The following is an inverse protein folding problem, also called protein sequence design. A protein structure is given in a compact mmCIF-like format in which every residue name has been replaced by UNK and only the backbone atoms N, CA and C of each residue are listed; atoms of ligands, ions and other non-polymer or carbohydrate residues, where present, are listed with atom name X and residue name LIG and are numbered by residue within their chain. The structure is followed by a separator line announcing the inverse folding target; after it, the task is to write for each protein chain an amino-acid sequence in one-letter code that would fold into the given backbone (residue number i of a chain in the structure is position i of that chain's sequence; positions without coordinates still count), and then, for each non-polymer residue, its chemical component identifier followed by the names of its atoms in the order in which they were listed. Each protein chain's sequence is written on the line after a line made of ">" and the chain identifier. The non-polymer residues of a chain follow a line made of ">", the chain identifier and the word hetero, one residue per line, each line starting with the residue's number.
data_IF_506410316507
#
_entry.id   IF_506410316507
#
_cell.length_a   1.000
_cell.length_b   1.000
_cell.length_c   1.000
_cell.angle_alpha   90.00
_cell.angle_beta   90.00
_cell.angle_gamma   90.00
#
_symmetry.space_group_name_H-M   'P 1'
#
loop_
_entity.id
_entity.type
_entity.pdbx_description
1 polymer ?
#
# COMPACT_ATOMS: atom_id res chain seq x y z
N UNK A 1 -21.94 -24.03 69.33
CA UNK A 1 -23.31 -25.32 69.89
C UNK A 1 -23.63 -26.03 68.63
N UNK A 2 -23.17 -27.31 68.33
CA UNK A 2 -23.22 -28.21 68.05
C UNK A 2 -24.79 -28.84 68.18
N UNK A 3 -25.52 -29.72 67.74
CA UNK A 3 -25.57 -30.72 66.81
C UNK A 3 -26.75 -30.83 66.02
N UNK A 4 -26.06 -32.35 65.01
CA UNK A 4 -26.38 -33.50 64.85
C UNK A 4 -27.19 -33.98 63.69
N UNK A 5 -26.58 -34.60 62.53
CA UNK A 5 -26.79 -36.09 62.47
C UNK A 5 -28.23 -36.73 61.93
N UNK A 6 -28.57 -37.11 60.72
CA UNK A 6 -28.99 -39.00 61.07
C UNK A 6 -29.29 -38.91 59.49
N UNK A 7 -28.61 -39.94 58.39
CA UNK A 7 -28.80 -41.75 58.43
C UNK A 7 -30.39 -41.76 58.52
N UNK A 8 -30.53 -42.25 57.23
CA UNK A 8 -29.95 -43.90 56.42
C UNK A 8 -30.82 -44.35 55.66
N UNK A 9 -30.91 -44.71 54.72
CA UNK A 9 -30.58 -46.25 54.12
C UNK A 9 -31.66 -46.83 54.05
N UNK A 10 -31.64 -47.45 52.40
CA UNK A 10 -32.32 -49.01 52.35
C UNK A 10 -33.14 -49.13 51.38
N UNK A 11 -32.98 -49.42 50.42
CA UNK A 11 -33.09 -50.64 49.54
C UNK A 11 -34.50 -51.48 49.42
N UNK A 12 -34.67 -51.84 47.99
CA UNK A 12 -35.74 -52.93 47.93
C UNK A 12 -35.78 -53.01 46.23
N UNK A 13 -35.39 -53.88 45.99
CA UNK A 13 -35.15 -55.26 45.26
C UNK A 13 -36.65 -55.68 44.63
N UNK A 14 -36.50 -55.79 43.12
CA UNK A 14 -37.01 -57.19 42.22
C UNK A 14 -38.48 -56.82 41.62
N UNK A 15 -38.57 -56.70 40.27
CA UNK A 15 -39.00 -57.81 39.94
C UNK A 15 -39.06 -57.71 38.14
N UNK A 16 -38.66 -58.42 37.54
CA UNK A 16 -39.15 -58.56 36.33
C UNK A 16 -40.03 -59.80 36.14
N UNK A 17 -40.33 -59.04 34.54
CA UNK A 17 -40.70 -60.13 33.84
C UNK A 17 -41.11 -59.16 32.27
N UNK A 18 -39.83 -60.00 31.74
CA UNK A 18 -40.29 -60.49 30.28
C UNK A 18 -41.85 -60.71 29.32
N UNK A 19 -41.62 -59.36 28.63
CA UNK A 19 -42.72 -59.12 27.12
C UNK A 19 -41.49 -59.24 25.88
N UNK A 20 -40.88 -60.28 25.53
CA UNK A 20 -40.71 -60.45 23.80
C UNK A 20 -41.92 -59.87 22.95
N UNK A 21 -41.87 -58.59 22.56
CA UNK A 21 -42.78 -58.02 21.30
C UNK A 21 -42.14 -57.78 19.94
N UNK A 22 -41.81 -58.69 18.99
CA UNK A 22 -41.26 -58.17 17.82
C UNK A 22 -42.27 -57.80 17.16
N UNK A 23 -41.60 -56.21 16.58
CA UNK A 23 -42.44 -55.17 15.86
C UNK A 23 -41.19 -55.03 15.21
N UNK A 24 -41.17 -55.74 13.99
CA UNK A 24 -40.67 -55.44 12.67
C UNK A 24 -41.06 -53.85 12.50
N UNK A 25 -40.11 -52.82 12.56
CA UNK A 25 -40.32 -51.36 12.46
C UNK A 25 -39.68 -51.43 10.55
N UNK A 26 -40.76 -51.27 9.66
CA UNK A 26 -40.39 -50.96 8.38
C UNK A 26 -39.50 -49.58 8.56
N UNK A 27 -37.96 -50.04 8.26
CA UNK A 27 -37.27 -48.64 7.77
C UNK A 27 -37.46 -48.58 6.56
N UNK A 28 -38.70 -47.31 5.90
CA UNK A 28 -38.92 -46.65 5.46
C UNK A 28 -37.63 -45.80 5.44
N UNK A 29 -36.64 -46.35 4.17
CA UNK A 29 -35.26 -44.90 4.77
C UNK A 29 -36.01 -43.82 3.56
N UNK A 30 -36.29 -42.56 4.49
CA UNK A 30 -36.43 -41.21 3.74
C UNK A 30 -35.20 -41.40 3.10
N UNK A 31 -35.34 -41.54 1.70
CA UNK A 31 -33.95 -40.90 1.10
C UNK A 31 -33.85 -39.67 1.18
N UNK A 32 -33.47 -38.33 2.01
CA UNK A 32 -33.50 -37.30 1.93
C UNK A 32 -32.47 -37.28 0.97
N UNK A 33 -33.32 -36.54 -0.24
CA UNK A 33 -32.07 -35.93 -1.53
C UNK A 33 -31.21 -35.08 -0.49
N UNK A 34 -30.25 -35.22 -0.04
CA UNK A 34 -28.63 -34.33 0.25
C UNK A 34 -29.36 -33.41 -1.07
N UNK A 35 -29.89 -32.02 -1.06
CA UNK A 35 -29.47 -30.84 -2.16
C UNK A 35 -28.32 -31.12 -1.92
N UNK A 36 -27.72 -31.26 -3.16
CA UNK A 36 -25.87 -31.06 -3.30
C UNK A 36 -25.55 -29.62 -3.32
N UNK A 37 -25.26 -29.43 -2.34
CA UNK A 37 -24.59 -27.62 -1.69
C UNK A 37 -24.25 -28.08 -2.99
N UNK A 38 -24.08 -26.84 -3.73
CA UNK A 38 -23.95 -27.09 -5.32
C UNK A 38 -21.96 -26.82 -5.08
N UNK A 39 -21.65 -28.18 -6.10
CA UNK A 39 -20.09 -28.65 -5.40
C UNK A 39 -19.50 -27.42 -5.68
N UNK A 40 -18.43 -26.98 -4.93
CA UNK A 40 -17.41 -26.15 -4.92
C UNK A 40 -16.46 -26.48 -5.79
N UNK A 41 -16.31 -27.78 -6.52
CA UNK A 41 -15.11 -28.11 -7.37
C UNK A 41 -15.51 -27.45 -8.27
N UNK A 42 -14.86 -27.06 -9.43
CA UNK A 42 -15.34 -26.35 -10.54
C UNK A 42 -14.36 -27.55 -11.81
N UNK A 43 -13.49 -28.27 -10.83
CA UNK A 43 -12.79 -29.20 -11.87
C UNK A 43 -12.02 -30.66 -11.27
N UNK A 44 -11.70 -31.79 -12.06
CA UNK A 44 -10.97 -32.61 -11.24
C UNK A 44 -9.80 -32.91 -12.13
N UNK A 45 -8.75 -32.75 -11.73
CA UNK A 45 -7.71 -33.25 -12.27
C UNK A 45 -6.66 -34.12 -11.67
N UNK A 46 -6.61 -35.68 -12.37
CA UNK A 46 -6.63 -36.86 -11.49
C UNK A 46 -7.13 -37.00 -10.22
N UNK A 47 -6.36 -36.88 -9.47
CA UNK A 47 -6.69 -37.12 -7.82
C UNK A 47 -6.76 -35.91 -7.12
N UNK A 48 -7.02 -34.74 -7.92
CA UNK A 48 -6.96 -33.63 -6.92
C UNK A 48 -7.92 -32.70 -7.57
N UNK A 49 -8.60 -31.41 -6.43
CA UNK A 49 -10.00 -30.95 -7.27
C UNK A 49 -9.62 -29.49 -7.32
N UNK A 50 -9.87 -28.58 -8.26
CA UNK A 50 -9.75 -27.14 -8.25
C UNK A 50 -11.13 -26.67 -7.90
N UNK A 51 -11.03 -25.96 -6.86
CA UNK A 51 -12.50 -24.95 -6.54
C UNK A 51 -12.76 -24.01 -7.14
N UNK A 52 -13.90 -23.62 -7.00
CA UNK A 52 -14.78 -22.55 -7.09
C UNK A 52 -14.39 -21.16 -6.34
N UNK A 53 -13.88 -21.28 -4.96
CA UNK A 53 -12.99 -20.57 -4.16
C UNK A 53 -11.18 -19.88 -5.11
N UNK A 54 -10.99 -21.08 -5.39
CA UNK A 54 -9.84 -20.90 -6.48
C UNK A 54 -9.38 -19.56 -7.39
N UNK A 55 -10.62 -19.94 -8.01
CA UNK A 55 -11.09 -19.26 -9.16
C UNK A 55 -11.29 -18.00 -8.66
N UNK A 56 -12.12 -17.44 -7.71
CA UNK A 56 -12.73 -16.71 -7.05
C UNK A 56 -11.39 -15.67 -6.41
N UNK A 57 -10.32 -16.57 -5.53
CA UNK A 57 -9.31 -15.70 -5.11
C UNK A 57 -8.42 -14.90 -6.24
N UNK A 58 -8.22 -16.07 -7.46
CA UNK A 58 -7.12 -15.53 -8.64
C UNK A 58 -7.90 -14.08 -9.06
N UNK A 59 -9.65 -14.34 -9.20
CA UNK A 59 -10.36 -13.19 -9.94
C UNK A 59 -10.39 -11.93 -9.29
N UNK A 60 -10.43 -12.00 -7.79
CA UNK A 60 -10.25 -11.10 -6.81
C UNK A 60 -9.00 -10.27 -7.04
N UNK A 61 -7.85 -10.35 -7.58
CA UNK A 61 -6.09 -9.72 -7.45
C UNK A 61 -6.41 -9.23 -9.14
N UNK A 62 -7.81 -9.12 -9.68
CA UNK A 62 -7.89 -8.89 -11.18
C UNK A 62 -8.48 -7.17 -10.65
N UNK A 63 -7.55 -5.94 -10.59
CA UNK A 63 -8.37 -4.75 -10.17
C UNK A 63 -9.06 -4.38 -11.23
N UNK A 64 -9.60 -4.40 -12.45
CA UNK A 64 -10.09 -4.15 -13.59
C UNK A 64 -11.22 -4.69 -14.50
N UNK A 65 -11.44 -5.90 -13.38
CA UNK A 65 -12.59 -6.84 -14.45
C UNK A 65 -13.68 -6.03 -14.95
N UNK A 66 -14.87 -6.31 -15.86
CA UNK A 66 -15.88 -5.67 -15.84
C UNK A 66 -16.64 -7.16 -15.88
N UNK A 67 -17.78 -6.27 -14.97
CA UNK A 67 -19.03 -7.85 -15.12
C UNK A 67 -19.33 -8.62 -16.15
N UNK A 68 -19.29 -8.00 -17.36
CA UNK A 68 -19.69 -8.73 -18.65
C UNK A 68 -18.39 -9.46 -19.08
N UNK A 69 -17.10 -9.29 -18.30
CA UNK A 69 -16.08 -9.86 -18.63
C UNK A 69 -15.68 -11.42 -17.63
N UNK A 70 -16.36 -11.40 -16.20
CA UNK A 70 -16.26 -12.32 -14.98
C UNK A 70 -16.39 -13.87 -15.59
N UNK A 71 -17.08 -14.05 -16.56
CA UNK A 71 -17.25 -15.72 -17.12
C UNK A 71 -16.04 -15.65 -18.03
N UNK A 72 -15.56 -15.27 -19.13
CA UNK A 72 -14.83 -15.41 -19.74
C UNK A 72 -13.55 -15.42 -18.96
N UNK A 73 -13.23 -14.76 -18.15
CA UNK A 73 -12.02 -14.71 -16.91
C UNK A 73 -11.90 -16.02 -16.47
N UNK A 74 -13.10 -16.28 -15.84
CA UNK A 74 -13.13 -17.34 -14.68
C UNK A 74 -12.65 -18.88 -15.68
N UNK A 75 -13.38 -19.04 -16.92
CA UNK A 75 -13.02 -20.18 -17.63
C UNK A 75 -11.31 -19.97 -17.72
N UNK A 76 -11.02 -18.94 -18.59
CA UNK A 76 -9.28 -18.68 -18.57
C UNK A 76 -8.45 -19.25 -17.31
N UNK A 77 -9.23 -18.19 -16.16
CA UNK A 77 -8.04 -19.04 -14.76
C UNK A 77 -8.15 -20.53 -14.42
N UNK A 78 -9.48 -21.29 -14.77
CA UNK A 78 -9.60 -22.47 -14.29
C UNK A 78 -8.65 -22.93 -15.53
N UNK A 79 -8.68 -22.74 -16.76
CA UNK A 79 -7.45 -23.88 -17.66
C UNK A 79 -5.89 -23.75 -16.96
N UNK A 80 -5.88 -22.40 -16.66
CA UNK A 80 -4.90 -21.93 -16.36
C UNK A 80 -4.26 -22.70 -14.58
N UNK A 81 -5.39 -22.72 -14.29
CA UNK A 81 -5.17 -23.38 -12.61
C UNK A 81 -5.20 -24.98 -13.23
N UNK A 82 -5.55 -25.49 -13.74
CA UNK A 82 -5.74 -27.02 -14.51
C UNK A 82 -4.07 -27.49 -14.78
N UNK A 83 -3.74 -26.50 -15.55
CA UNK A 83 -2.11 -26.73 -16.20
C UNK A 83 -1.18 -26.20 -15.49
N UNK A 84 -1.56 -25.22 -14.79
CA UNK A 84 -0.92 -25.48 -12.61
C UNK A 84 -0.95 -26.60 -11.99
N UNK A 85 -2.08 -27.38 -11.96
CA UNK A 85 -1.90 -28.39 -10.68
C UNK A 85 -1.35 -29.58 -11.60
N UNK A 86 -1.36 -29.76 -12.95
CA UNK A 86 -0.54 -30.74 -13.39
C UNK A 86 0.87 -30.48 -13.85
N UNK A 87 1.17 -29.51 -13.36
CA UNK A 87 2.69 -29.19 -13.61
C UNK A 87 3.20 -29.72 -11.72
N UNK A 88 2.20 -28.68 -11.07
CA UNK A 88 2.55 -28.88 -9.50
C UNK A 88 2.40 -31.18 -9.39
N UNK A 89 1.54 -31.86 -10.09
CA UNK A 89 1.95 -33.16 -10.06
C UNK A 89 3.44 -33.68 -10.41
N UNK A 90 3.86 -33.56 -11.25
CA UNK A 90 5.31 -33.65 -12.15
C UNK A 90 6.22 -33.05 -10.99
N UNK A 91 5.95 -32.40 -10.69
CA UNK A 91 6.67 -31.30 -9.53
C UNK A 91 7.56 -32.47 -8.40
N UNK A 92 6.16 -32.82 -7.84
CA UNK A 92 6.03 -33.83 -6.55
C UNK A 92 6.65 -34.83 -7.49
N UNK A 93 6.05 -35.66 -8.12
CA UNK A 93 6.91 -37.04 -8.91
C UNK A 93 8.45 -37.13 -9.05
N UNK A 94 9.02 -36.04 -9.80
CA UNK A 94 10.28 -35.26 -9.36
C UNK A 94 10.72 -34.97 -8.29
N UNK A 95 10.38 -34.46 -7.38
CA UNK A 95 10.54 -34.28 -5.79
C UNK A 95 10.98 -32.83 -5.98
N UNK A 96 10.53 -32.02 -6.92
CA UNK A 96 11.13 -30.75 -7.05
C UNK A 96 10.58 -29.70 -6.02
N UNK A 97 9.64 -30.12 -4.90
CA UNK A 97 9.10 -29.71 -3.39
C UNK A 97 10.37 -29.48 -2.34
N UNK A 98 10.96 -30.88 -2.68
CA UNK A 98 12.84 -31.21 -1.61
C UNK A 98 13.86 -30.42 -2.41
N UNK A 99 13.93 -29.89 -3.55
CA UNK A 99 15.05 -29.25 -3.87
C UNK A 99 15.49 -27.94 -2.64
N UNK A 100 16.48 -27.80 -2.33
CA UNK A 100 17.04 -26.97 -1.28
C UNK A 100 16.66 -25.10 -2.00
N UNK A 101 16.52 -24.82 -3.15
CA UNK A 101 16.27 -23.37 -3.54
C UNK A 101 14.75 -23.31 -3.36
N UNK A 102 13.98 -23.91 -3.78
CA UNK A 102 12.64 -24.43 -3.61
C UNK A 102 11.95 -24.47 -1.99
N UNK A 103 12.76 -25.19 -1.37
CA UNK A 103 12.67 -24.94 -0.21
C UNK A 103 12.82 -23.80 0.86
N UNK A 104 14.09 -22.94 0.30
CA UNK A 104 14.14 -21.94 0.57
C UNK A 104 13.39 -20.90 0.17
N UNK A 105 12.78 -20.43 -0.94
CA UNK A 105 11.65 -19.72 -1.40
C UNK A 105 10.66 -19.83 -1.06
N UNK A 106 10.11 -21.05 -0.54
CA UNK A 106 8.82 -21.11 -0.10
C UNK A 106 8.98 -20.95 1.10
N UNK A 107 9.70 -21.41 2.07
CA UNK A 107 10.21 -20.60 3.97
C UNK A 107 10.29 -19.11 3.73
N UNK A 108 11.16 -18.48 2.39
CA UNK A 108 10.75 -16.69 2.58
C UNK A 108 9.73 -16.44 2.14
N UNK A 109 8.62 -16.76 1.21
CA UNK A 109 7.55 -16.42 0.97
C UNK A 109 6.57 -16.35 2.13
N UNK A 110 6.69 -17.25 3.04
CA UNK A 110 5.82 -17.93 3.64
C UNK A 110 5.74 -16.76 4.47
N UNK A 111 7.17 -16.78 4.87
CA UNK A 111 7.84 -15.87 6.40
C UNK A 111 7.45 -14.07 5.72
N UNK A 112 7.23 -14.12 4.57
CA UNK A 112 6.95 -12.48 4.10
C UNK A 112 5.55 -12.76 4.12
N UNK A 113 4.61 -13.31 3.93
CA UNK A 113 3.11 -13.54 3.85
C UNK A 113 2.68 -13.22 4.97
N UNK A 114 3.26 -14.18 6.16
CA UNK A 114 2.42 -14.24 7.17
C UNK A 114 3.54 -12.75 8.25
N UNK A 115 4.38 -12.38 7.78
CA UNK A 115 4.66 -10.93 8.64
C UNK A 115 4.37 -9.69 8.57
N UNK A 116 3.68 -9.78 7.13
CA UNK A 116 2.91 -8.55 6.63
C UNK A 116 1.56 -8.75 6.77
N UNK A 117 0.47 -10.57 6.30
CA UNK A 117 -0.71 -10.66 7.40
C UNK A 117 -0.81 -10.04 8.61
N UNK A 118 0.26 -9.75 9.36
CA UNK A 118 0.22 -9.48 10.52
C UNK A 118 0.22 -7.92 11.16
N UNK A 119 1.27 -7.34 9.65
CA UNK A 119 0.95 -6.16 10.27
C UNK A 119 -0.02 -5.22 9.59
N UNK A 120 -0.99 -5.74 8.70
CA UNK A 120 -1.81 -5.54 7.90
C UNK A 120 -3.48 -5.39 9.30
N UNK A 121 -3.09 -6.66 9.69
CA UNK A 121 -3.83 -6.69 11.11
C UNK A 121 -3.91 -5.72 12.27
N UNK A 122 -3.03 -5.56 12.25
CA UNK A 122 -2.43 -4.00 13.37
C UNK A 122 -2.95 -3.30 12.49
N UNK A 123 -2.44 -3.12 11.51
CA UNK A 123 -3.10 -1.71 10.74
C UNK A 123 -4.28 -1.28 10.63
N UNK A 124 -5.11 -2.62 10.65
CA UNK A 124 -6.83 -2.62 10.40
C UNK A 124 -7.80 -1.92 11.45
N UNK A 125 -6.98 -2.30 12.21
CA UNK A 125 -7.22 -1.67 14.17
C UNK A 125 -7.10 -0.08 13.94
N UNK A 126 -6.91 0.92 13.38
CA UNK A 126 -6.52 1.97 12.97
C UNK A 126 -8.65 2.24 12.89
N UNK A 127 -8.52 3.16 13.95
CA UNK A 127 -9.95 4.33 13.81
C UNK A 127 -10.32 5.05 12.78
N UNK A 128 -11.19 5.12 12.06
CA UNK A 128 -11.34 6.11 11.04
C UNK A 128 -11.47 7.38 11.21
N UNK A 129 -11.10 8.15 10.94
CA UNK A 129 -11.16 9.96 10.75
C UNK A 129 -12.50 10.38 11.35
N UNK A 130 -12.69 11.55 12.18
CA UNK A 130 -13.82 12.17 12.36
C UNK A 130 -14.18 12.92 11.07
N UNK A 131 -15.34 13.55 11.36
CA UNK A 131 -15.45 14.82 10.14
C UNK A 131 -14.93 16.11 10.53
N UNK A 132 -14.60 16.18 12.08
CA UNK A 132 -14.08 17.22 12.59
C UNK A 132 -12.58 17.17 12.08
N UNK A 133 -11.96 16.59 12.34
CA UNK A 133 -10.50 15.98 11.49
C UNK A 133 -10.21 16.10 10.22
N UNK A 134 -11.35 15.60 9.26
CA UNK A 134 -11.16 15.70 7.81
C UNK A 134 -11.29 17.51 7.63
N UNK A 135 -12.11 18.16 8.06
CA UNK A 135 -12.40 19.54 8.03
C UNK A 135 -10.93 20.46 8.45
N UNK A 136 -10.47 19.64 9.28
CA UNK A 136 -9.32 20.23 9.96
C UNK A 136 -8.34 20.38 8.76
N UNK A 137 -7.93 19.11 8.46
CA UNK A 137 -6.77 18.49 7.38
C UNK A 137 -7.15 20.03 5.98
N UNK A 138 -8.74 19.53 5.43
CA UNK A 138 -8.85 20.50 4.73
C UNK A 138 -8.73 21.98 4.66
N UNK A 139 -8.97 22.36 6.22
CA UNK A 139 -8.76 24.14 6.34
C UNK A 139 -7.17 24.66 6.90
N UNK A 140 -6.02 23.55 7.09
CA UNK A 140 -4.94 23.76 7.12
C UNK A 140 -3.66 23.18 6.40
N UNK A 141 -4.67 22.71 5.43
CA UNK A 141 -3.74 22.36 3.69
C UNK A 141 -4.86 23.42 2.53
N UNK A 142 -4.52 24.90 2.58
CA UNK A 142 -5.64 25.41 1.38
C UNK A 142 -4.49 25.26 0.03
N UNK A 143 -3.34 25.00 -0.14
CA UNK A 143 -2.60 24.98 -1.50
C UNK A 143 -3.01 23.79 -1.84
N UNK A 144 -3.56 22.48 -0.92
CA UNK A 144 -4.11 21.47 -1.56
C UNK A 144 -5.32 21.39 -2.19
N UNK A 145 -6.20 22.16 -1.31
CA UNK A 145 -7.91 21.85 -1.88
C UNK A 145 -8.46 23.87 -1.90
N UNK A 146 -8.24 24.77 -0.90
CA UNK A 146 -9.47 25.68 -1.54
C UNK A 146 -8.71 26.88 -2.46
N UNK A 147 -7.16 26.98 -2.31
CA UNK A 147 -6.63 27.41 -3.01
C UNK A 147 -5.61 26.61 -3.79
N UNK A 148 -6.08 25.69 -4.10
CA UNK A 148 -5.31 24.40 -5.21
C UNK A 148 -5.25 25.03 -6.69
N UNK A 149 -3.64 24.94 -7.01
CA UNK A 149 -3.00 25.44 -8.12
C UNK A 149 -2.47 24.19 -9.08
N UNK A 150 -2.90 24.21 -10.55
CA UNK A 150 -1.67 23.47 -11.00
C UNK A 150 -0.77 24.12 -11.97
N UNK A 151 0.40 24.52 -11.79
CA UNK A 151 1.72 24.24 -12.00
C UNK A 151 2.44 23.98 -13.39
N UNK A 152 2.88 25.19 -14.06
CA UNK A 152 3.46 24.67 -15.18
C UNK A 152 5.25 25.23 -14.17
N UNK A 153 5.55 24.38 -14.36
CA UNK A 153 7.35 24.25 -13.63
C UNK A 153 7.97 23.98 -14.65
N UNK A 154 9.41 24.74 -14.87
CA UNK A 154 10.77 24.58 -15.27
C UNK A 154 11.75 23.85 -14.11
N UNK A 155 12.34 23.10 -14.38
CA UNK A 155 13.18 22.19 -13.25
C UNK A 155 14.53 22.35 -13.98
N UNK A 156 15.36 22.55 -13.30
CA UNK A 156 16.77 22.89 -13.64
C UNK A 156 17.44 21.47 -12.65
N UNK A 157 18.02 21.14 -13.40
CA UNK A 157 18.60 20.07 -12.46
C UNK A 157 20.52 20.07 -12.17
N UNK A 158 21.07 20.70 -11.56
CA UNK A 158 22.61 20.92 -11.38
C UNK A 158 23.34 19.87 -10.66
N UNK A 159 24.07 19.51 -11.22
CA UNK A 159 25.46 18.41 -10.20
C UNK A 159 26.42 19.91 -9.73
N UNK A 160 25.83 19.59 -8.47
CA UNK A 160 27.14 20.67 -7.39
C UNK A 160 27.40 19.95 -6.59
N UNK A 161 28.36 20.54 -6.09
CA UNK A 161 29.07 20.29 -4.81
C UNK A 161 28.35 20.89 -3.38
N UNK A 162 28.31 20.58 -1.84
CA UNK A 162 27.70 21.45 -1.13
C UNK A 162 27.94 23.31 -1.32
N UNK A 163 29.53 23.01 -0.79
CA UNK A 163 30.32 24.46 -1.26
C UNK A 163 29.43 25.27 -2.23
N UNK A 164 28.99 24.68 -3.25
CA UNK A 164 28.74 26.11 -4.57
C UNK A 164 26.95 26.21 -4.31
N UNK A 165 26.45 25.70 -3.27
CA UNK A 165 25.18 25.56 -3.55
C UNK A 165 24.69 27.39 -3.11
N UNK A 166 25.73 27.57 -2.23
CA UNK A 166 25.40 29.10 -1.88
C UNK A 166 25.61 30.00 -2.72
N UNK A 167 26.80 30.20 -3.68
CA UNK A 167 27.09 30.51 -4.97
C UNK A 167 25.66 30.53 -5.80
N UNK A 168 25.56 29.69 -6.05
CA UNK A 168 24.40 29.15 -7.20
C UNK A 168 23.01 29.77 -6.52
N UNK A 169 22.79 29.89 -5.39
CA UNK A 169 21.38 30.69 -4.79
C UNK A 169 22.22 32.34 -4.98
N UNK A 170 22.55 32.71 -4.45
CA UNK A 170 23.65 34.19 -5.18
C UNK A 170 23.27 34.75 -6.50
N UNK A 171 23.34 33.34 -7.59
CA UNK A 171 23.72 33.69 -9.00
C UNK A 171 22.15 34.10 -9.56
N UNK A 172 21.60 33.03 -8.74
CA UNK A 172 20.20 32.74 -9.63
C UNK A 172 19.19 34.36 -8.91
N UNK A 173 19.40 34.45 -7.45
CA UNK A 173 18.56 35.92 -7.19
C UNK A 173 18.85 37.10 -7.47
N UNK A 174 20.68 37.28 -7.89
CA UNK A 174 21.49 38.34 -8.96
C UNK A 174 20.23 38.10 -10.32
N UNK A 175 20.02 37.11 -10.71
CA UNK A 175 19.59 36.96 -12.13
C UNK A 175 18.50 37.89 -12.72
N UNK A 176 18.25 38.55 -13.92
CA UNK A 176 17.32 39.43 -14.24
C UNK A 176 15.86 38.27 -14.96
N UNK A 177 16.77 37.13 -15.14
CA UNK A 177 15.79 36.12 -16.07
C UNK A 177 16.18 34.85 -15.55
N UNK A 178 15.28 33.58 -16.04
CA UNK A 178 15.91 32.37 -15.74
C UNK A 178 17.18 31.93 -17.14
N UNK A 179 17.07 33.04 -18.13
CA UNK A 179 17.53 32.65 -19.21
C UNK A 179 19.27 33.04 -18.78
N UNK A 180 19.32 34.43 -18.19
CA UNK A 180 20.47 34.82 -17.46
C UNK A 180 21.18 33.60 -16.63
N UNK A 181 20.44 32.79 -15.90
CA UNK A 181 21.04 32.00 -14.82
C UNK A 181 21.21 31.09 -15.34
N UNK A 182 20.80 30.41 -16.86
CA UNK A 182 21.05 29.17 -17.44
C UNK A 182 22.48 29.48 -18.81
N UNK A 183 22.76 30.97 -18.48
CA UNK A 183 23.70 31.40 -19.46
C UNK A 183 25.32 31.18 -18.45
N UNK A 184 24.90 31.51 -17.29
CA UNK A 184 25.77 31.32 -16.20
C UNK A 184 26.22 30.06 -15.73
N UNK A 185 25.07 29.40 -16.01
CA UNK A 185 25.40 27.84 -15.68
C UNK A 185 25.98 27.15 -16.83
N UNK A 186 26.17 27.66 -18.67
CA UNK A 186 26.62 27.45 -19.63
C UNK A 186 28.54 27.40 -19.03
N UNK A 187 28.59 28.97 -18.95
CA UNK A 187 30.18 29.27 -18.60
C UNK A 187 30.33 28.98 -17.34
N UNK A 188 29.78 28.31 -16.37
CA UNK A 188 30.25 28.07 -14.73
C UNK A 188 30.75 26.51 -15.36
N UNK A 189 30.48 25.70 -16.32
CA UNK A 189 31.76 24.65 -16.49
C UNK A 189 29.97 23.15 -15.70
N UNK A 190 29.57 23.69 -14.93
CA UNK A 190 28.63 22.69 -14.41
C UNK A 190 27.58 21.94 -14.98
N UNK A 191 27.31 20.73 -14.89
CA UNK A 191 26.78 19.67 -15.52
C UNK A 191 25.27 19.99 -15.10
N UNK A 192 24.21 20.74 -15.83
CA UNK A 192 22.56 20.97 -15.62
C UNK A 192 22.10 20.19 -16.56
N UNK A 193 20.86 19.77 -16.44
CA UNK A 193 19.55 19.42 -17.28
C UNK A 193 18.42 20.07 -17.31
N UNK A 194 17.62 20.51 -18.15
CA UNK A 194 16.32 20.88 -17.76
C UNK A 194 14.87 20.04 -18.07
N UNK A 195 14.24 20.12 -17.63
CA UNK A 195 13.22 19.18 -17.87
C UNK A 195 11.74 20.80 -17.59
N UNK A 196 10.58 20.41 -18.25
CA UNK A 196 9.19 21.19 -17.95
C UNK A 196 8.41 20.11 -17.83
N UNK A 197 7.75 20.58 -17.04
CA UNK A 197 6.38 19.75 -16.11
C UNK A 197 5.18 20.43 -15.73
N UNK A 198 3.95 20.19 -16.04
CA UNK A 198 2.46 20.20 -14.98
C UNK A 198 2.15 19.26 -14.24
N UNK A 199 2.32 20.22 -13.13
CA UNK A 199 1.70 19.82 -12.17
C UNK A 199 1.00 19.69 -11.44
N UNK A 200 -0.11 19.29 -10.82
CA UNK A 200 -1.52 19.57 -10.19
C UNK A 200 -0.77 19.90 -8.30
N UNK A 201 -1.44 20.36 -7.70
CA UNK A 201 -0.60 20.63 -6.38
C UNK A 201 -0.23 19.91 -5.66
N UNK A 202 -1.17 18.57 -5.66
CA UNK A 202 -0.79 17.02 -5.10
C UNK A 202 -0.14 16.24 -5.80
N UNK A 203 0.86 16.70 -6.89
CA UNK A 203 1.87 15.77 -7.61
C UNK A 203 3.00 16.82 -7.04
N UNK A 204 2.69 17.46 -6.11
CA UNK A 204 3.98 18.07 -5.69
C UNK A 204 4.58 17.89 -4.02
N UNK A 205 5.94 17.26 -3.61
CA UNK A 205 6.24 17.42 -2.39
C UNK A 205 5.71 18.27 -1.02
N UNK A 206 4.56 17.68 -0.25
CA UNK A 206 4.40 18.76 0.79
C UNK A 206 4.88 20.02 1.71
N UNK A 207 6.52 19.33 1.21
CA UNK A 207 7.68 20.57 2.22
C UNK A 207 7.99 21.72 1.44
N UNK A 208 7.29 21.60 -0.08
CA UNK A 208 7.78 22.37 -1.39
C UNK A 208 6.34 23.17 -1.46
N UNK A 209 5.32 22.72 -1.81
CA UNK A 209 4.17 22.75 -2.11
C UNK A 209 3.69 24.68 -1.11
N UNK A 210 3.98 24.49 0.05
CA UNK A 210 3.70 25.70 0.60
C UNK A 210 4.67 26.85 0.43
N UNK A 211 5.69 26.43 -0.10
CA UNK A 211 6.83 27.53 -0.86
C UNK A 211 5.88 27.88 -2.17
N UNK A 212 5.62 26.85 -3.48
CA UNK A 212 5.20 27.17 -4.42
C UNK A 212 4.10 27.72 -4.61
N UNK A 213 3.09 27.32 -3.15
CA UNK A 213 2.14 28.25 -3.85
C UNK A 213 2.04 30.13 -2.91
N UNK A 214 3.03 30.45 -1.99
CA UNK A 214 3.11 31.70 -2.04
C UNK A 214 4.30 32.51 -3.45
N UNK A 215 4.55 31.29 -4.69
CA UNK A 215 5.33 31.96 -5.54
C UNK A 215 4.36 32.97 -6.81
N UNK A 216 4.73 34.07 -6.95
CA UNK A 216 4.32 34.36 -8.45
C UNK A 216 5.13 34.00 -9.49
N UNK A 217 4.08 33.42 -10.35
CA UNK A 217 4.96 33.32 -11.93
C UNK A 217 6.16 34.19 -12.46
N UNK A 218 6.76 33.32 -12.82
CA UNK A 218 8.16 33.68 -13.24
C UNK A 218 9.51 33.54 -12.14
N UNK A 219 8.78 33.49 -11.02
CA UNK A 219 9.90 33.44 -10.02
C UNK A 219 10.69 32.40 -9.14
N UNK A 220 11.72 31.58 -9.14
CA UNK A 220 12.24 30.61 -9.36
C UNK A 220 13.00 30.39 -7.31
N UNK A 221 13.19 29.24 -7.29
CA UNK A 221 13.47 28.45 -5.61
C UNK A 221 14.44 27.44 -5.94
N UNK A 222 15.30 27.33 -5.43
CA UNK A 222 16.47 26.55 -5.62
C UNK A 222 16.02 25.25 -4.26
N UNK A 223 15.85 24.25 -4.21
CA UNK A 223 15.83 23.21 -3.96
C UNK A 223 17.05 22.14 -3.35
N UNK A 224 17.89 22.06 -2.34
CA UNK A 224 18.61 20.92 -2.29
C UNK A 224 18.70 19.68 -2.60
N UNK A 225 19.63 18.65 -3.35
CA UNK A 225 18.86 17.52 -3.37
C UNK A 225 20.24 16.43 -3.16
N UNK A 226 20.27 15.28 -3.34
CA UNK A 226 21.44 14.57 -2.81
C UNK A 226 22.32 14.33 -3.93
N UNK A 227 21.93 14.83 -5.02
CA UNK A 227 23.26 14.86 -6.33
C UNK A 227 24.00 16.28 -6.49
N UNK A 228 23.29 17.49 -5.82
CA UNK A 228 23.40 18.86 -5.84
C UNK A 228 22.27 19.67 -5.83
N UNK A 229 21.71 20.51 -6.59
CA UNK A 229 20.67 21.52 -6.54
C UNK A 229 19.46 21.17 -7.74
N UNK A 230 18.30 21.56 -7.24
CA UNK A 230 17.13 21.72 -8.56
C UNK A 230 16.81 23.28 -8.27
N UNK A 231 16.81 23.87 -9.46
CA UNK A 231 15.59 24.94 -9.16
C UNK A 231 14.55 24.94 -10.05
N UNK A 232 14.02 25.10 -9.57
CA UNK A 232 12.62 25.42 -9.76
C UNK A 232 11.56 26.59 -10.03
N UNK A 233 10.96 26.59 -11.35
CA UNK A 233 11.22 28.18 -12.00
C UNK A 233 9.34 27.50 -12.14
N UNK A 234 8.54 28.88 -11.40
CA UNK A 234 7.25 28.47 -11.62
C UNK A 234 7.05 29.12 -13.48
N UNK A 235 6.74 28.51 -14.32
CA UNK A 235 6.49 29.37 -15.81
C UNK A 235 5.00 29.59 -15.74
N UNK A 236 4.19 29.55 -14.82
CA UNK A 236 3.19 30.00 -14.43
C UNK A 236 1.94 29.07 -14.00
N UNK A 237 0.95 29.34 -13.50
CA UNK A 237 -0.02 28.46 -12.91
C UNK A 237 -1.44 28.77 -12.66
N UNK A 238 -2.57 27.87 -12.86
CA UNK A 238 -3.79 28.25 -13.14
C UNK A 238 -4.70 27.79 -11.60
N UNK A 239 -5.39 28.71 -10.63
CA UNK A 239 -6.44 28.61 -10.11
C UNK A 239 -7.37 27.08 -10.24
N UNK A 240 -7.60 26.31 -9.70
CA UNK A 240 -8.49 24.82 -9.84
C UNK A 240 -8.77 24.29 -8.31
N UNK A 241 -9.46 24.74 -7.71
CA UNK A 241 -9.72 24.86 -6.27
C UNK A 241 -10.45 23.71 -6.21
N UNK A 242 -10.65 22.82 -4.82
CA UNK A 242 -11.61 21.69 -4.60
C UNK A 242 -12.27 21.77 -3.14
N UNK A 243 -13.48 21.54 -3.27
CA UNK A 243 -14.48 21.97 -2.20
C UNK A 243 -14.27 21.28 -1.62
N UNK A 244 -14.52 21.41 0.36
CA UNK A 244 -14.20 20.05 1.52
C UNK A 244 -15.12 18.92 0.86
N UNK A 245 -16.20 18.62 0.33
CA UNK A 245 -17.26 18.04 0.06
C UNK A 245 -16.58 16.88 -1.06
N UNK A 246 -15.72 17.56 -1.90
CA UNK A 246 -14.97 16.91 -3.34
C UNK A 246 -13.39 16.24 -2.83
N UNK A 247 -13.02 16.66 -2.10
CA UNK A 247 -12.09 16.76 -0.95
C UNK A 247 -11.57 15.84 -0.32
N UNK A 248 -13.16 15.08 0.68
CA UNK A 248 -13.29 14.34 2.17
C UNK A 248 -12.89 12.81 2.02
N UNK A 249 -13.00 12.52 0.71
CA UNK A 249 -12.75 10.55 0.23
C UNK A 249 -11.37 11.02 0.15
N UNK A 250 -10.49 11.50 -0.42
CA UNK A 250 -9.40 11.80 -0.54
C UNK A 250 -8.88 12.08 1.15
N UNK A 251 -9.35 13.14 1.70
CA UNK A 251 -8.70 13.13 2.80
C UNK A 251 -8.80 12.18 4.19
N UNK A 252 -10.03 11.47 4.29
CA UNK A 252 -10.34 10.32 4.62
C UNK A 252 -9.36 9.12 4.16
N UNK A 253 -9.25 8.88 3.31
CA UNK A 253 -8.03 7.46 2.82
C UNK A 253 -6.37 8.17 3.73
N UNK A 254 -6.33 9.46 3.31
CA UNK A 254 -5.07 9.52 3.66
C UNK A 254 -4.73 9.43 5.28
N UNK A 255 -5.85 10.60 5.67
CA UNK A 255 -5.29 10.37 7.61
C UNK A 255 -5.87 8.96 8.11
N UNK A 256 -6.47 7.75 7.38
CA UNK A 256 -6.38 6.88 7.94
C UNK A 256 -5.14 5.85 7.40
N UNK A 257 -4.83 6.18 6.25
CA UNK A 257 -3.41 5.47 6.29
C UNK A 257 -2.07 5.83 6.73
N UNK A 258 -2.27 7.26 6.92
CA UNK A 258 -1.74 7.45 7.99
C UNK A 258 -1.59 7.37 9.78
N UNK A 259 -2.41 6.81 10.17
CA UNK A 259 -2.94 5.83 11.70
C UNK A 259 -2.27 5.11 11.22
N UNK A 260 -2.67 4.07 10.33
CA UNK A 260 -2.22 2.67 10.08
C UNK A 260 -1.23 2.52 9.83
N UNK A 261 0.36 3.15 9.14
CA UNK A 261 1.18 3.69 9.36
C UNK A 261 1.70 3.64 10.69
N UNK A 262 1.50 4.60 11.48
CA UNK A 262 1.87 4.71 12.80
C UNK A 262 1.75 3.76 13.58
N UNK A 263 0.36 3.36 13.90
CA UNK A 263 0.13 2.05 14.40
C UNK A 263 1.15 0.73 14.46
N UNK A 264 1.39 0.63 13.22
CA UNK A 264 2.55 -0.59 13.01
C UNK A 264 3.76 0.23 13.02
N UNK A 265 4.33 0.99 12.85
CA UNK A 265 5.74 1.00 13.55
C UNK A 265 5.56 1.25 14.72
N UNK A 266 4.66 2.17 15.48
CA UNK A 266 4.60 1.60 17.33
C UNK A 266 4.74 -0.04 17.42
N UNK A 267 3.77 -0.37 17.06
CA UNK A 267 3.68 -2.13 17.08
C UNK A 267 5.05 -2.70 17.00
N UNK A 268 5.68 -2.76 15.74
CA UNK A 268 6.87 -2.38 15.12
C UNK A 268 8.31 -2.31 16.03
N UNK A 269 7.86 -0.92 16.76
CA UNK A 269 9.17 -0.54 17.80
C UNK A 269 8.38 -1.02 18.95
N UNK A 270 7.89 -1.50 19.54
CA UNK A 270 7.35 -2.12 20.94
C UNK A 270 7.92 -3.91 21.05
N UNK A 271 7.98 -4.37 19.58
CA UNK A 271 7.80 -5.42 19.55
C UNK A 271 9.81 -5.85 19.51
N UNK A 272 10.23 -4.69 18.64
CA UNK A 272 11.78 -4.63 18.82
C UNK A 272 12.60 -4.55 20.15
N UNK A 273 11.66 -3.66 20.96
CA UNK A 273 11.64 -2.79 22.36
C UNK A 273 11.80 -4.65 22.98
N UNK A 274 11.12 -5.29 22.90
CA UNK A 274 10.35 -6.91 24.02
C UNK A 274 11.24 -7.51 23.82
N UNK A 275 12.05 -7.41 22.30
CA UNK A 275 12.96 -8.14 21.53
C UNK A 275 14.38 -8.80 21.85
N UNK A 276 14.87 -10.07 22.52
CA UNK A 276 16.29 -9.57 22.79
C UNK A 276 16.99 -10.07 20.93
N UNK A 277 17.42 -8.77 20.66
CA UNK A 277 17.96 -8.66 19.14
C UNK A 277 19.76 -8.74 19.73
N UNK A 278 20.18 -9.72 19.23
CA UNK A 278 21.77 -10.01 19.22
C UNK A 278 22.17 -9.38 17.39
N UNK A 279 23.46 -9.42 17.22
CA UNK A 279 23.57 -9.10 15.64
C UNK A 279 24.83 -9.74 15.74
N UNK A 280 25.09 -10.45 14.87
CA UNK A 280 26.39 -11.64 14.84
C UNK A 280 27.33 -11.31 13.35
N UNK A 281 28.63 -11.90 13.53
CA UNK A 281 29.51 -11.51 12.95
C UNK A 281 30.10 -9.74 12.63
N UNK A 282 29.83 -9.64 10.93
CA UNK A 282 30.30 -8.66 10.38
C UNK A 282 28.93 -7.52 10.69
N UNK A 283 27.87 -8.28 10.81
CA UNK A 283 25.98 -7.27 11.04
C UNK A 283 26.66 -6.60 12.22
N UNK A 284 27.49 -7.25 13.61
CA UNK A 284 27.59 -6.28 15.02
C UNK A 284 27.96 -5.28 14.64
N UNK A 285 29.18 -5.12 13.97
CA UNK A 285 29.66 -4.25 13.70
C UNK A 285 29.00 -2.86 13.02
N UNK A 286 28.27 -2.98 12.23
CA UNK A 286 27.20 -2.31 11.17
C UNK A 286 26.04 -1.88 12.27
N UNK A 287 25.73 -2.58 12.76
CA UNK A 287 24.76 -2.29 13.61
C UNK A 287 25.09 -0.87 15.22
N UNK A 288 26.25 -1.56 15.30
CA UNK A 288 27.10 -0.68 16.59
C UNK A 288 27.47 0.93 16.04
N UNK A 289 27.46 0.86 14.40
CA UNK A 289 28.19 2.53 13.46
C UNK A 289 26.24 2.74 13.41
N UNK A 290 25.69 1.93 13.44
CA UNK A 290 23.86 2.69 12.71
C UNK A 290 23.74 3.28 14.36
N UNK A 291 23.76 2.47 15.31
CA UNK A 291 23.17 3.12 16.62
C UNK A 291 23.84 4.46 16.98
N UNK A 292 24.54 4.54 16.78
CA UNK A 292 25.70 5.63 16.54
C UNK A 292 25.38 6.73 15.65
N UNK A 293 24.98 6.55 14.62
CA UNK A 293 24.40 7.47 13.46
C UNK A 293 22.83 8.30 13.86
N UNK A 294 22.40 7.04 14.47
CA UNK A 294 20.81 7.16 14.66
C UNK A 294 20.94 8.45 15.54
N UNK A 295 22.04 9.20 16.60
CA UNK A 295 21.97 10.05 17.37
C UNK A 295 21.73 11.18 16.90
N UNK A 296 22.01 11.71 15.72
CA UNK A 296 22.38 13.12 14.95
C UNK A 296 21.71 13.15 13.57
N UNK A 297 21.04 12.37 13.19
CA UNK A 297 20.05 12.11 11.64
C UNK A 297 17.91 12.46 11.99
N UNK A 298 17.60 13.41 12.49
CA UNK A 298 16.58 14.17 11.81
C UNK A 298 15.90 13.02 10.55
N UNK A 299 15.21 11.97 10.68
CA UNK A 299 14.43 11.34 9.76
C UNK A 299 13.87 12.15 9.00
N UNK A 300 14.41 12.26 7.56
CA UNK A 300 13.88 12.21 6.01
C UNK A 300 12.75 11.75 6.07
N UNK A 301 11.90 12.65 5.85
CA UNK A 301 10.72 11.54 5.64
C UNK A 301 10.81 10.88 4.07
N UNK A 302 10.22 9.68 4.34
CA UNK A 302 10.40 9.05 3.23
C UNK A 302 9.13 8.79 1.96
N UNK A 303 9.97 9.12 0.51
CA UNK A 303 9.11 9.39 -0.06
C UNK A 303 8.28 8.46 -0.34
N UNK A 304 6.88 7.83 -0.06
CA UNK A 304 6.13 6.97 -0.90
C UNK A 304 5.25 7.34 -2.39
N UNK A 305 5.54 6.06 -3.21
CA UNK A 305 5.00 6.56 -4.02
C UNK A 305 3.36 6.61 -4.21
N UNK A 306 2.79 7.76 -4.43
CA UNK A 306 1.12 8.06 -3.87
C UNK A 306 0.33 7.32 -4.82
N UNK A 307 -0.39 6.85 -4.29
CA UNK A 307 -1.29 5.61 -5.41
C UNK A 307 -2.00 6.46 -6.44
N UNK A 308 -1.50 6.07 -7.39
CA UNK A 308 -2.20 6.20 -8.91
C UNK A 308 -3.68 7.20 -8.26
N UNK A 309 -4.12 8.17 -8.38
CA UNK A 309 -5.15 8.94 -8.45
C UNK A 309 -6.09 8.48 -9.58
N UNK A 310 -7.76 8.22 -9.36
CA UNK A 310 -8.32 7.34 -10.51
C UNK A 310 -8.28 8.56 -11.63
N UNK A 311 -8.14 8.17 -12.64
CA UNK A 311 -8.56 9.65 -13.82
C UNK A 311 -9.65 10.04 -13.73
N UNK A 312 -9.16 11.33 -13.28
CA UNK A 312 -10.58 12.42 -13.60
C UNK A 312 -10.63 12.58 -14.71
N UNK A 313 -12.10 12.00 -15.47
CA UNK A 313 -12.76 12.04 -16.88
C UNK A 313 -13.02 13.68 -16.54
N UNK A 314 -12.13 14.52 -17.72
CA UNK A 314 -12.19 15.80 -17.79
C UNK A 314 -10.44 16.58 -17.68
N UNK A 315 -9.82 15.90 -17.64
CA UNK A 315 -8.03 16.27 -17.78
C UNK A 315 -7.79 16.64 -19.43
N UNK A 316 -7.50 17.88 -19.80
CA UNK A 316 -7.26 18.47 -21.08
C UNK A 316 -6.33 17.49 -21.58
N UNK A 317 -6.01 16.82 -22.95
CA UNK A 317 -5.35 16.52 -23.51
C UNK A 317 -3.69 16.59 -23.44
N UNK A 318 -2.68 16.23 -23.50
CA UNK A 318 -1.10 17.01 -24.12
C UNK A 318 -1.37 17.19 -25.27
N UNK A 319 -2.25 17.03 -26.13
CA UNK A 319 -2.66 17.97 -27.31
C UNK A 319 -3.17 19.57 -27.37
N UNK A 320 -4.20 19.23 -26.44
CA UNK A 320 -4.73 20.97 -25.92
C UNK A 320 -3.88 22.35 -25.15
N UNK A 321 -2.71 21.00 -24.22
CA UNK A 321 -2.16 22.36 -24.07
C UNK A 321 -0.86 22.59 -25.07
N UNK A 322 -0.24 21.65 -26.11
CA UNK A 322 0.15 22.18 -26.56
C UNK A 322 0.12 23.48 -27.68
N UNK A 323 -1.37 23.39 -27.98
CA UNK A 323 -1.99 24.60 -28.76
C UNK A 323 -2.25 25.61 -27.66
N UNK A 324 -2.16 25.57 -26.21
CA UNK A 324 -2.55 26.52 -25.43
C UNK A 324 -1.15 27.26 -25.43
N UNK A 325 -0.27 27.01 -25.69
CA UNK A 325 1.19 27.34 -25.72
C UNK A 325 1.99 27.88 -26.80
N UNK A 326 1.91 28.04 -27.80
CA UNK A 326 2.21 28.74 -29.26
C UNK A 326 3.24 28.11 -29.84
N UNK A 327 3.60 26.74 -29.28
CA UNK A 327 4.97 26.14 -30.04
C UNK A 327 4.13 25.16 -31.23
N UNK A 328 5.12 25.86 -32.06
CA UNK A 328 4.89 25.31 -33.64
C UNK A 328 5.98 24.85 -34.11
#
# INVERSE_FOLDING_TARGET
>A
MNPTMHKASQLVRLWIPLAVVATAVLLVGCGEKKDKAASQTAAKVNKDEITVHQINFVLQQQRNLRPEQTDAASRQILERLVDQQLALQRADEQKIDRDPRVVQQLEAARREIVARAYLEKVGEAAPKPSPEEIKKYYDEKPALFSERRVYSIQEISIEAKPEQVADLREKLAAAKSINDFVEYLKTSGLRFAGNQAVRAAEQLPLNTLDAMARMKDGQAMLVPTAAGVQVVVLAGSRSQPVNEEQARPAIEQYLLNERKRKLVEEDVKAMRAAAKIEYVGKFAEAAASAAAGASTATPAPAVMPAPAAPAASGGLSATDISKGLGLK
#
